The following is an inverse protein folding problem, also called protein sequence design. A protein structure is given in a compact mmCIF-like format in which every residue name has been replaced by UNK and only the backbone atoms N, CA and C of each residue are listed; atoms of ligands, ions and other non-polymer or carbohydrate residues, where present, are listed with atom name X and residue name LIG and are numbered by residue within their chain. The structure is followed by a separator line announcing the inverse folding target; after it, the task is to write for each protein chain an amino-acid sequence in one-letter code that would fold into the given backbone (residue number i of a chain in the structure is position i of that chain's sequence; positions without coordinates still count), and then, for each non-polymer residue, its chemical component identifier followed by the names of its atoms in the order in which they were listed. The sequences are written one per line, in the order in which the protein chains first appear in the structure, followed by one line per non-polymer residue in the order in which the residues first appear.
data_IF_424569921540
#
_entry.id   IF_424569921540
#
_cell.length_a   1.000
_cell.length_b   1.000
_cell.length_c   1.000
_cell.angle_alpha   90.00
_cell.angle_beta   90.00
_cell.angle_gamma   90.00
#
_symmetry.space_group_name_H-M   'P 1'
#
loop_
_entity.id
_entity.type
_entity.pdbx_description
1 polymer ?
#
# COMPACT_ATOMS: atom_id res chain seq x y z
N UNK A 1 8.29 2.39 15.43
CA UNK A 1 8.60 1.62 14.40
C UNK A 1 7.09 0.66 14.45
N UNK A 2 6.49 0.69 13.73
CA UNK A 2 5.24 -0.26 12.90
C UNK A 2 5.49 -1.84 13.31
N UNK A 3 5.22 -3.11 13.66
CA UNK A 3 5.41 -4.83 12.77
C UNK A 3 4.21 -5.31 12.39
N UNK A 4 4.30 -5.78 11.31
CA UNK A 4 3.74 -6.34 10.98
C UNK A 4 2.56 -7.16 10.81
N UNK A 5 2.92 -7.57 11.99
CA UNK A 5 1.83 -8.99 13.02
C UNK A 5 0.72 -7.56 13.05
N UNK A 6 1.08 -6.11 13.47
CA UNK A 6 -0.23 -5.72 13.98
C UNK A 6 -1.32 -5.19 13.28
N UNK A 7 -0.58 -4.86 11.83
CA UNK A 7 -1.48 -4.58 11.24
C UNK A 7 -2.64 -5.35 10.15
N UNK A 8 -3.74 -4.70 9.98
CA UNK A 8 -5.20 -5.65 10.02
C UNK A 8 -4.94 -4.90 8.32
N UNK A 9 -3.98 -5.97 7.60
CA UNK A 9 -3.79 -5.67 6.15
C UNK A 9 -5.10 -5.55 4.74
N UNK A 10 -6.04 -6.57 5.68
CA UNK A 10 -6.98 -7.12 5.09
C UNK A 10 -7.55 -5.68 5.11
N UNK A 11 -8.22 -5.61 6.30
CA UNK A 11 -9.41 -4.44 6.34
C UNK A 11 -8.69 -2.83 5.98
N UNK A 12 -7.62 -2.42 5.89
CA UNK A 12 -6.88 -1.22 4.92
C UNK A 12 -7.05 -1.50 3.60
N UNK A 13 -6.79 -2.73 3.06
CA UNK A 13 -7.25 -2.96 1.66
C UNK A 13 -8.39 -2.55 1.38
N UNK A 14 -9.57 -3.45 2.11
CA UNK A 14 -10.99 -3.22 1.75
C UNK A 14 -11.19 -1.53 2.05
N UNK A 15 -10.73 -0.22 2.55
CA UNK A 15 -11.15 0.57 2.99
C UNK A 15 -10.43 1.44 1.55
N UNK A 16 -9.03 0.89 1.35
CA UNK A 16 -8.59 2.42 0.43
C UNK A 16 -9.10 1.24 -0.99
N UNK A 17 -9.40 0.09 -1.41
CA UNK A 17 -9.52 0.00 -2.72
C UNK A 17 -11.00 0.49 -3.40
N UNK A 18 -11.97 0.78 -2.65
CA UNK A 18 -12.98 1.73 -2.37
C UNK A 18 -13.10 3.30 -3.45
N UNK A 19 -11.78 3.87 -3.39
CA UNK A 19 -11.25 4.91 -4.06
C UNK A 19 -10.23 4.41 -4.82
N UNK A 20 -10.06 3.45 -5.41
CA UNK A 20 -8.72 3.29 -6.52
C UNK A 20 -9.68 2.74 -7.75
N UNK A 21 -8.81 3.23 -8.89
CA UNK A 21 -9.37 2.99 -9.86
C UNK A 21 -9.47 1.20 -10.45
N UNK A 22 -9.99 0.89 -11.40
CA UNK A 22 -10.88 -0.50 -11.22
C UNK A 22 -9.60 -0.81 -11.74
N UNK A 23 -8.31 -0.80 -12.27
CA UNK A 23 -6.76 -1.35 -13.12
C UNK A 23 -6.01 -1.68 -11.94
N UNK A 24 -5.99 -0.93 -11.20
CA UNK A 24 -5.02 -0.59 -10.09
C UNK A 24 -5.83 -2.08 -8.69
N UNK A 25 -7.27 -2.40 -8.47
CA UNK A 25 -7.61 -3.06 -7.54
C UNK A 25 -7.34 -3.90 -8.27
N UNK A 26 -7.72 -4.66 -9.34
CA UNK A 26 -7.61 -6.55 -9.84
C UNK A 26 -6.06 -6.03 -9.82
N UNK A 27 -5.49 -5.90 -10.37
CA UNK A 27 -4.17 -5.72 -10.22
C UNK A 27 -3.35 -6.32 -8.54
N UNK A 28 -3.77 -5.50 -7.76
CA UNK A 28 -3.28 -5.47 -6.26
C UNK A 28 -3.87 -7.00 -5.44
N UNK A 29 -5.48 -7.18 -6.35
CA UNK A 29 -6.08 -8.59 -5.61
C UNK A 29 -5.23 -9.81 -6.42
N UNK A 30 -4.82 -9.54 -7.67
CA UNK A 30 -3.72 -10.44 -8.40
C UNK A 30 -2.72 -10.59 -7.23
N UNK A 31 -1.70 -9.86 -7.43
CA UNK A 31 -0.78 -9.67 -6.01
C UNK A 31 -1.36 -10.30 -5.27
N UNK A 32 -1.96 -10.29 -4.24
CA UNK A 32 -2.31 -10.91 -3.09
C UNK A 32 -2.87 -12.30 -3.02
N UNK A 33 -3.42 -12.33 -4.24
CA UNK A 33 -3.78 -13.45 -4.52
C UNK A 33 -2.64 -14.90 -4.34
N UNK A 34 -1.70 -13.80 -5.37
CA UNK A 34 -0.25 -15.53 -5.37
C UNK A 34 1.04 -14.70 -4.34
N UNK A 35 0.77 -13.77 -3.56
CA UNK A 35 1.55 -13.89 -1.93
C UNK A 35 0.31 -14.92 -0.72
N UNK A 36 -0.83 -15.36 -1.39
CA UNK A 36 -1.56 -15.54 0.04
C UNK A 36 -1.61 -14.51 1.55
N UNK A 37 -1.36 -13.25 0.96
CA UNK A 37 -1.43 -12.05 1.85
C UNK A 37 -2.03 -10.70 1.39
N UNK A 38 -2.20 -9.76 2.15
CA UNK A 38 -1.74 -8.35 2.03
C UNK A 38 -1.10 -7.56 2.85
N UNK A 39 -0.17 -8.16 3.29
CA UNK A 39 1.18 -8.38 3.92
C UNK A 39 2.19 -7.70 3.30
N UNK A 40 1.89 -7.57 2.07
CA UNK A 40 2.91 -7.48 1.19
C UNK A 40 2.81 -5.95 0.53
N UNK A 41 3.76 -5.52 -0.32
CA UNK A 41 3.55 -4.37 -1.19
C UNK A 41 2.61 -4.81 -2.29
N UNK A 42 1.51 -3.86 -2.02
CA UNK A 42 0.26 -4.16 -2.78
C UNK A 42 0.24 -3.94 -4.14
N UNK A 43 1.63 -3.21 -5.28
CA UNK A 43 2.32 -2.58 -6.26
C UNK A 43 2.72 -4.29 -7.16
N UNK A 44 3.80 -5.14 -6.21
CA UNK A 44 4.31 -6.22 -6.83
C UNK A 44 4.35 -7.06 -5.88
N UNK A 45 3.87 -7.28 -4.89
CA UNK A 45 3.85 -8.41 -3.78
C UNK A 45 5.26 -8.54 -3.15
N UNK A 46 6.47 -7.24 -3.39
CA UNK A 46 7.60 -7.86 -2.59
C UNK A 46 7.09 -7.45 -0.87
N UNK A 47 7.91 -8.42 -0.22
CA UNK A 47 7.54 -8.42 1.53
C UNK A 47 8.67 -8.12 1.81
N UNK A 48 9.78 -7.38 1.45
CA UNK A 48 11.20 -6.91 1.86
C UNK A 48 11.14 -5.94 1.83
N UNK A 49 11.67 -4.86 3.10
CA UNK A 49 11.64 -3.37 2.83
C UNK A 49 10.57 -2.67 3.04
N UNK A 50 9.10 -3.28 3.71
CA UNK A 50 8.30 -2.64 3.21
C UNK A 50 7.70 -1.66 4.34
N UNK A 51 7.08 -0.51 3.77
CA UNK A 51 6.78 0.69 4.57
C UNK A 51 5.13 1.05 4.44
N UNK A 52 4.72 1.15 5.74
CA UNK A 52 3.41 1.54 5.90
C UNK A 52 2.92 2.85 5.27
N UNK A 53 2.42 3.68 4.43
CA UNK A 53 2.54 4.89 4.12
C UNK A 53 0.67 5.55 4.27
N UNK A 54 0.84 6.64 4.87
CA UNK A 54 -0.09 7.56 4.86
C UNK A 54 -0.36 8.30 3.79
N UNK A 55 -0.79 9.14 2.86
CA UNK A 55 -0.90 9.41 1.38
C UNK A 55 -2.24 10.47 1.46
N UNK A 56 -1.92 11.75 0.76
CA UNK A 56 -3.52 11.95 0.00
C UNK A 56 -3.76 11.66 -1.43
N UNK A 57 -5.18 11.71 -1.47
CA UNK A 57 -4.84 11.45 -3.20
C UNK A 57 -5.59 12.85 -3.70
N UNK A 58 -5.98 12.99 -4.73
CA UNK A 58 -6.48 14.10 -5.55
C UNK A 58 -7.93 15.01 -4.69
N UNK A 59 -8.29 13.81 -4.47
CA UNK A 59 -9.72 14.14 -3.84
C UNK A 59 -9.93 14.61 -2.40
N UNK A 60 -8.30 14.73 -1.79
CA UNK A 60 -8.30 15.02 -1.01
C UNK A 60 -8.41 13.75 0.33
N UNK A 61 -8.95 12.98 0.08
CA UNK A 61 -8.67 11.89 0.89
C UNK A 61 -7.66 11.09 1.44
N UNK A 62 -7.54 10.94 2.66
CA UNK A 62 -6.35 9.86 3.06
C UNK A 62 -6.54 8.84 2.89
N UNK A 63 -5.29 8.02 2.38
CA UNK A 63 -5.50 6.54 1.82
C UNK A 63 -4.09 6.17 3.06
N UNK A 64 -3.98 4.63 3.34
CA UNK A 64 -3.01 3.98 3.89
C UNK A 64 -2.68 3.01 2.66
N UNK A 65 -1.75 2.40 2.43
CA UNK A 65 -1.01 1.93 1.99
C UNK A 65 0.02 0.91 2.25
N UNK A 66 0.61 -0.48 1.70
CA UNK A 66 1.63 -0.86 2.22
C UNK A 66 2.52 -1.05 1.03
N UNK A 67 3.88 0.20 0.70
CA UNK A 67 4.84 -0.67 -0.10
C UNK A 67 5.89 -0.58 0.09
N UNK A 68 6.57 -1.39 -1.06
CA UNK A 68 8.29 -1.62 -0.51
C UNK A 68 9.04 -0.05 -1.52
N UNK A 69 10.45 0.10 -0.86
CA UNK A 69 10.89 1.30 -0.80
C UNK A 69 10.88 1.66 -2.36
N UNK A 70 10.85 0.56 -3.09
CA UNK A 70 11.29 0.95 -4.73
C UNK A 70 9.67 1.49 -5.24
N UNK A 71 8.84 0.99 -4.95
CA UNK A 71 7.70 1.20 -4.98
C UNK A 71 7.05 2.20 -4.87
N UNK A 72 7.74 3.04 -2.92
CA UNK A 72 6.98 3.84 -2.62
C UNK A 72 7.64 5.05 -3.16
N UNK A 73 9.03 5.22 -3.79
CA UNK A 73 10.16 5.82 -4.68
C UNK A 73 9.37 6.40 -5.64
N UNK A 74 9.12 5.34 -6.71
CA UNK A 74 8.36 5.77 -7.81
C UNK A 74 6.83 6.40 -7.72
N UNK A 75 5.86 5.68 -6.84
CA UNK A 75 4.68 6.36 -6.73
C UNK A 75 4.78 8.13 -6.37
N UNK A 76 5.79 8.38 -5.10
CA UNK A 76 6.31 9.84 -5.01
C UNK A 76 6.61 10.63 -5.82
N UNK A 77 7.39 10.26 -7.10
CA UNK A 77 8.46 10.83 -8.22
C UNK A 77 6.93 11.28 -9.32
N UNK A 78 5.60 10.09 -9.48
CA UNK A 78 4.92 10.06 -9.72
C UNK A 78 3.39 11.06 -9.62
N UNK A 79 3.65 11.86 -8.31
CA UNK A 79 3.04 12.70 -7.83
C UNK A 79 2.13 12.50 -6.50
N UNK A 80 2.29 10.88 -5.75
CA UNK A 80 1.81 10.51 -4.75
C UNK A 80 2.38 11.32 -3.89
N UNK A 81 1.33 12.06 -2.85
CA UNK A 81 1.53 12.88 -1.40
C UNK A 81 1.48 12.06 -0.61
N UNK A 82 2.80 11.77 0.28
CA UNK A 82 2.80 10.97 1.51
C UNK A 82 3.19 11.72 2.30
N UNK A 83 2.37 11.54 3.40
CA UNK A 83 2.36 12.53 4.76
C UNK A 83 3.41 11.59 5.86
N UNK A 84 2.56 10.76 5.82
CA UNK A 84 4.25 9.91 6.75
C UNK A 84 4.32 8.44 5.75
N UNK A 85 5.39 8.01 6.37
CA UNK A 85 5.65 6.77 6.20
C UNK A 85 6.31 5.82 7.34
N UNK A 86 6.22 4.92 7.36
CA UNK A 86 6.80 4.20 8.47
C UNK A 86 7.73 2.75 8.02
N UNK A 87 8.57 2.47 8.42
CA UNK A 87 9.12 0.90 8.07
C UNK A 87 8.54 0.22 8.89
N UNK A 88 8.22 -1.05 8.17
CA UNK A 88 7.36 -2.17 9.13
C UNK A 88 8.60 -3.36 8.89
N UNK A 89 8.21 -3.63 10.41
CA UNK A 89 9.51 -5.09 10.49
C UNK A 89 8.94 -6.44 10.77
#
# INVERSE_FOLDING_TARGET
MVKISEIDAKSMWDNTKQDLPAHQRILSEIVFSNAGSHKVCWICGNEKDIFLISSVMDNGKQMQAILCENCLMIQENTGLRVVESEKIE
#
